data_IF_883658246893
#
_entry.id   IF_883658246893
#
_cell.length_a   1.000
_cell.length_b   1.000
_cell.length_c   1.000
_cell.angle_alpha   90.00
_cell.angle_beta   90.00
_cell.angle_gamma   90.00
#
_symmetry.space_group_name_H-M   'P 1'
#
loop_
_entity.id
_entity.type
_entity.pdbx_description
1 polymer ?
#
# COMPACT_ATOMS: atom_id res chain seq x y z
N UNK A 1 5.64 -0.78 26.78
CA UNK A 1 6.53 -0.96 25.46
C UNK A 1 6.32 0.28 24.72
N UNK A 2 7.75 0.24 24.75
CA UNK A 2 8.07 1.26 23.84
C UNK A 2 8.47 0.68 21.94
N UNK A 3 7.61 1.53 20.99
CA UNK A 3 8.05 0.88 19.99
C UNK A 3 8.69 2.22 19.32
N UNK A 4 9.66 1.90 18.17
CA UNK A 4 9.76 2.76 17.45
C UNK A 4 9.80 2.85 15.93
N UNK A 5 8.02 2.82 14.96
CA UNK A 5 8.06 2.56 13.65
C UNK A 5 9.07 3.53 12.45
N UNK A 6 9.45 2.77 11.81
CA UNK A 6 9.98 3.16 10.72
C UNK A 6 9.46 3.24 9.16
N UNK A 7 9.54 4.42 8.69
CA UNK A 7 8.63 4.23 7.36
C UNK A 7 8.28 5.79 6.94
N UNK A 8 8.31 5.69 5.08
CA UNK A 8 8.10 7.09 4.75
C UNK A 8 6.98 7.62 4.91
N UNK A 9 6.76 8.98 4.85
CA UNK A 9 5.69 10.08 5.50
C UNK A 9 4.66 9.69 4.33
N UNK A 10 4.86 9.93 2.90
CA UNK A 10 3.84 9.52 1.86
C UNK A 10 4.06 8.24 1.26
N UNK A 11 3.74 7.10 2.32
CA UNK A 11 3.71 5.45 2.27
C UNK A 11 2.08 5.38 2.37
N UNK A 12 1.22 4.72 1.28
CA UNK A 12 0.47 4.23 1.99
C UNK A 12 0.27 2.60 3.15
N UNK A 13 1.68 2.23 2.50
CA UNK A 13 2.01 0.89 3.48
C UNK A 13 2.49 1.47 4.86
N UNK A 14 3.58 2.74 4.83
CA UNK A 14 3.67 3.27 6.40
C UNK A 14 2.53 3.65 6.99
N UNK A 15 1.14 3.96 6.16
CA UNK A 15 0.13 4.70 7.27
C UNK A 15 -0.87 3.21 7.48
N UNK A 16 -0.91 2.15 6.28
CA UNK A 16 -1.59 0.98 6.84
C UNK A 16 -0.76 -0.36 8.02
N UNK A 17 0.22 0.01 7.86
CA UNK A 17 1.37 -1.22 8.12
C UNK A 17 2.18 -0.91 9.43
N UNK A 18 2.08 0.59 9.67
CA UNK A 18 3.11 0.96 10.73
C UNK A 18 2.02 1.74 12.07
N UNK A 19 2.11 3.17 11.11
CA UNK A 19 1.35 4.17 11.82
C UNK A 19 -0.06 3.80 12.12
N UNK A 20 -1.05 3.44 12.13
CA UNK A 20 -2.42 2.90 12.15
C UNK A 20 -2.52 1.89 13.40
N UNK A 21 -1.57 0.31 12.75
CA UNK A 21 -1.21 -0.24 13.75
C UNK A 21 -0.50 0.12 15.23
N UNK A 22 0.12 1.33 15.07
CA UNK A 22 0.91 1.47 16.54
C UNK A 22 -0.16 2.87 17.18
N UNK A 23 -0.63 3.32 16.30
CA UNK A 23 -2.07 4.32 17.21
C UNK A 23 -2.97 3.71 17.43
N UNK A 24 -4.05 2.63 17.06
CA UNK A 24 -4.57 1.80 18.04
C UNK A 24 -4.19 0.98 18.90
N UNK A 25 -2.98 0.31 18.87
CA UNK A 25 -2.20 -0.56 19.99
C UNK A 25 -2.39 0.16 21.42
N UNK A 26 -3.21 -0.61 22.43
CA UNK A 26 -3.24 0.03 23.78
C UNK A 26 -2.06 -0.01 24.33
N UNK A 27 -1.78 0.49 25.19
CA UNK A 27 -0.63 0.68 26.37
C UNK A 27 0.98 0.43 25.70
N UNK A 28 1.08 1.05 24.70
CA UNK A 28 2.42 1.11 24.33
C UNK A 28 2.52 2.96 24.34
N UNK A 29 4.24 3.15 24.35
CA UNK A 29 4.70 4.12 23.71
C UNK A 29 4.97 4.37 22.34
N UNK A 30 4.60 5.02 21.12
CA UNK A 30 5.30 4.62 19.89
C UNK A 30 5.18 6.35 19.36
N UNK A 31 6.48 5.97 18.84
CA UNK A 31 7.00 7.38 17.53
C UNK A 31 7.20 6.60 16.33
N UNK A 32 7.22 7.38 15.04
CA UNK A 32 6.94 6.98 13.97
C UNK A 32 7.79 8.03 13.04
N UNK A 33 9.27 7.35 12.50
CA UNK A 33 9.78 8.70 11.42
C UNK A 33 10.34 7.79 10.34
N UNK A 34 10.50 8.29 9.27
CA UNK A 34 11.19 8.27 7.98
C UNK A 34 12.54 8.49 8.23
N UNK A 35 13.12 9.49 8.79
CA UNK A 35 14.60 9.70 9.01
C UNK A 35 14.70 9.54 10.69
N UNK A 36 15.70 8.23 11.07
CA UNK A 36 15.94 7.59 12.29
C UNK A 36 17.50 8.60 12.39
N UNK A 37 16.81 9.66 13.24
CA UNK A 37 18.63 10.24 13.47
C UNK A 37 18.97 9.77 14.82
N UNK A 38 20.30 9.71 14.78
CA UNK A 38 20.69 9.31 16.27
C UNK A 38 20.32 10.16 17.62
N UNK A 39 19.74 11.17 17.60
CA UNK A 39 18.60 11.82 18.65
C UNK A 39 16.82 11.06 18.86
N UNK A 40 16.83 10.79 18.26
CA UNK A 40 15.59 9.58 18.01
C UNK A 40 15.87 8.32 18.12
N UNK A 41 16.79 7.71 17.45
CA UNK A 41 17.08 6.50 18.14
C UNK A 41 17.51 6.25 19.64
N UNK A 42 18.03 6.98 20.18
CA UNK A 42 18.76 7.36 21.72
C UNK A 42 17.83 8.20 22.56
N UNK A 43 16.76 8.59 22.03
CA UNK A 43 15.76 9.31 22.66
C UNK A 43 14.77 8.71 23.73
N UNK A 44 15.04 7.25 23.35
CA UNK A 44 14.46 6.46 24.66
C UNK A 44 15.30 5.16 24.73
N UNK A 45 15.20 4.27 25.20
CA UNK A 45 15.52 2.83 25.56
C UNK A 45 14.22 2.29 25.14
N UNK A 46 14.30 2.24 23.63
CA UNK A 46 13.74 1.36 22.49
C UNK A 46 13.02 -0.57 22.89
N UNK A 47 12.16 -1.01 23.27
CA UNK A 47 11.85 -2.22 23.22
C UNK A 47 11.79 -3.25 21.50
N UNK A 48 11.39 -2.33 20.76
CA UNK A 48 11.09 -2.58 18.81
C UNK A 48 11.19 -1.53 18.49
N UNK A 49 11.84 -1.87 17.01
CA UNK A 49 12.01 -1.35 15.98
C UNK A 49 11.17 -1.72 14.91
N UNK A 50 9.94 -1.16 14.42
CA UNK A 50 8.53 -2.09 13.67
C UNK A 50 8.72 -1.08 12.43
N UNK A 51 8.65 -1.84 11.45
CA UNK A 51 8.69 -1.19 10.28
C UNK A 51 8.43 -2.41 8.80
N UNK A 52 7.64 -1.91 7.54
CA UNK A 52 7.42 -2.46 6.71
C UNK A 52 8.29 -2.32 5.37
N UNK A 53 8.54 -4.16 5.39
CA UNK A 53 9.29 -4.63 3.99
C UNK A 53 11.08 -3.98 3.62
N UNK A 54 11.28 -2.69 4.15
CA UNK A 54 12.25 -1.76 3.85
C UNK A 54 12.71 -0.52 5.09
N UNK A 55 13.54 -0.51 5.08
CA UNK A 55 14.09 0.09 6.29
C UNK A 55 15.18 1.03 6.13
N UNK A 56 15.56 2.21 6.79
CA UNK A 56 16.83 3.43 6.42
C UNK A 56 18.07 2.42 7.00
N UNK A 57 17.51 1.23 8.11
CA UNK A 57 18.45 0.86 8.48
C UNK A 57 18.70 -0.81 8.28
N UNK A 58 18.16 -0.94 7.02
CA UNK A 58 18.66 -2.27 6.13
C UNK A 58 20.30 -3.00 6.08
N UNK A 59 20.84 -1.97 6.07
CA UNK A 59 22.05 -1.99 6.32
C UNK A 59 22.64 -3.11 7.21
N UNK A 60 22.40 -2.98 8.38
CA UNK A 60 23.05 -4.02 9.34
C UNK A 60 22.36 -3.92 10.64
N UNK A 61 21.44 -4.59 10.55
CA UNK A 61 20.38 -5.27 11.52
C UNK A 61 20.70 -5.73 12.95
N UNK A 62 22.02 -6.67 12.49
CA UNK A 62 23.12 -7.03 13.77
C UNK A 62 23.49 -6.32 14.71
N UNK A 63 24.28 -4.92 13.90
CA UNK A 63 24.81 -4.29 14.97
C UNK A 63 23.73 -3.11 15.42
N UNK A 64 22.85 -3.00 14.68
CA UNK A 64 21.40 -2.29 15.48
C UNK A 64 21.15 -2.79 16.84
N UNK A 65 20.38 -4.10 17.03
CA UNK A 65 20.69 -4.81 17.43
C UNK A 65 21.38 -4.58 18.69
N UNK A 66 22.55 -4.58 18.49
CA UNK A 66 23.81 -4.86 19.31
C UNK A 66 23.89 -2.99 20.60
N UNK A 67 23.38 -2.36 19.33
CA UNK A 67 23.61 -0.73 20.11
C UNK A 67 22.47 -0.39 20.71
N UNK A 68 20.95 -0.83 20.13
CA UNK A 68 19.87 -0.43 20.58
C UNK A 68 19.69 -1.27 21.97
N UNK A 69 20.31 -2.44 22.07
CA UNK A 69 19.40 -3.65 22.87
C UNK A 69 18.14 -4.17 22.12
N UNK A 70 17.28 -3.73 20.88
CA UNK A 70 15.98 -3.99 20.45
C UNK A 70 15.86 -5.01 20.22
N UNK A 71 14.32 -5.50 20.13
CA UNK A 71 14.14 -6.58 19.03
C UNK A 71 13.56 -5.80 17.55
N UNK A 72 13.66 -6.56 16.53
CA UNK A 72 13.07 -5.76 14.98
C UNK A 72 12.13 -6.91 14.99
N UNK A 73 11.33 -6.33 14.54
CA UNK A 73 9.77 -6.82 14.16
C UNK A 73 9.12 -5.73 12.48
N UNK A 74 9.27 -6.69 11.26
CA UNK A 74 9.39 -6.46 10.34
C UNK A 74 7.64 -6.76 9.95
N UNK A 75 6.86 -5.99 9.25
CA UNK A 75 5.96 -6.53 8.41
C UNK A 75 6.19 -6.43 6.87
N UNK A 76 5.40 -7.74 6.21
CA UNK A 76 5.17 -7.96 4.80
C UNK A 76 3.86 -8.00 4.28
N UNK A 77 3.65 -7.67 3.68
CA UNK A 77 1.72 -7.13 3.22
C UNK A 77 1.64 -7.64 1.87
N UNK A 78 2.53 -7.71 1.03
CA UNK A 78 2.58 -8.22 -0.29
C UNK A 78 3.72 -9.14 -0.75
N UNK A 79 3.86 -9.64 -2.03
CA UNK A 79 4.84 -10.44 -2.44
C UNK A 79 6.33 -9.25 -2.98
N UNK A 80 7.27 -9.79 -2.98
CA UNK A 80 8.54 -9.15 -3.27
C UNK A 80 9.11 -9.73 -4.62
N UNK A 81 8.40 -10.86 -5.39
CA UNK A 81 8.81 -11.50 -6.49
C UNK A 81 7.80 -11.20 -7.28
N UNK A 82 7.77 -10.10 -7.94
CA UNK A 82 6.77 -9.64 -9.18
C UNK A 82 7.49 -9.99 -9.90
N UNK A 83 6.09 -10.35 -11.55
CA UNK A 83 6.88 -10.91 -12.96
C UNK A 83 7.00 -9.94 -13.71
N UNK A 84 7.77 -10.23 -14.76
CA UNK A 84 8.52 -9.86 -15.63
C UNK A 84 7.75 -8.37 -16.23
N UNK A 85 6.80 -8.70 -16.45
CA UNK A 85 5.60 -7.51 -16.91
C UNK A 85 4.89 -6.34 -15.82
N UNK A 86 5.23 -6.64 -14.69
CA UNK A 86 5.17 -5.40 -13.50
C UNK A 86 5.95 -4.08 -13.58
N UNK A 87 5.39 -2.92 -13.82
CA UNK A 87 6.44 -1.81 -14.26
C UNK A 87 7.62 -1.51 -12.84
N UNK A 88 7.53 -2.23 -11.45
CA UNK A 88 8.29 -2.35 -10.66
C UNK A 88 9.63 -3.38 -10.84
N UNK A 89 9.34 -4.41 -11.86
CA UNK A 89 10.04 -5.98 -11.74
C UNK A 89 11.49 -5.48 -11.56
N UNK A 90 12.24 -4.58 -12.48
CA UNK A 90 13.45 -4.90 -12.06
C UNK A 90 14.07 -3.69 -10.77
N UNK A 91 13.25 -2.86 -10.28
CA UNK A 91 13.06 -2.41 -8.81
C UNK A 91 13.39 -3.60 -7.65
N UNK A 92 12.33 -4.47 -8.08
CA UNK A 92 12.51 -5.73 -6.98
C UNK A 92 13.19 -6.81 -7.21
N UNK A 93 14.32 -6.41 -8.31
CA UNK A 93 15.73 -7.67 -8.64
C UNK A 93 16.24 -7.02 -7.76
N UNK A 94 16.52 -5.52 -7.65
CA UNK A 94 17.61 -4.87 -6.56
C UNK A 94 17.20 -5.46 -4.77
N UNK A 95 15.87 -5.03 -4.84
CA UNK A 95 15.47 -4.68 -3.29
C UNK A 95 15.20 -6.71 -2.54
N UNK A 96 14.95 -7.28 -3.71
CA UNK A 96 14.38 -8.74 -3.42
C UNK A 96 16.09 -9.43 -2.14
N UNK A 97 17.01 -9.18 -2.71
CA UNK A 97 17.89 -9.83 -1.44
C UNK A 97 18.14 -8.89 0.22
N UNK A 98 17.33 -7.37 -0.10
CA UNK A 98 17.17 -6.85 1.25
C UNK A 98 16.66 -7.26 1.54
N UNK A 99 15.17 -7.31 0.77
CA UNK A 99 13.92 -7.67 1.89
C UNK A 99 14.31 -9.25 2.30
N UNK A 100 15.05 -10.39 1.75
CA UNK A 100 14.96 -11.68 2.08
C UNK A 100 16.24 -11.39 3.33
N UNK A 101 17.24 -10.48 3.28
CA UNK A 101 17.94 -10.33 4.19
C UNK A 101 17.26 -10.07 5.50
N UNK A 102 16.24 -9.20 5.91
CA UNK A 102 15.43 -8.42 6.54
C UNK A 102 14.74 -9.96 7.47
N UNK A 103 13.97 -10.50 6.28
CA UNK A 103 13.20 -11.61 6.88
C UNK A 103 14.63 -12.64 7.82
N UNK A 104 15.48 -12.90 7.55
CA UNK A 104 16.43 -13.34 8.02
C UNK A 104 16.62 -12.85 9.46
N UNK A 105 16.96 -11.47 9.37
CA UNK A 105 17.58 -10.86 10.22
C UNK A 105 16.38 -10.67 11.98
N UNK A 106 15.37 -10.61 11.06
CA UNK A 106 13.81 -9.92 11.79
C UNK A 106 13.57 -10.84 13.36
N UNK A 107 13.19 -10.65 14.29
CA UNK A 107 13.07 -11.65 15.38
C UNK A 107 11.86 -11.94 15.38
N UNK A 108 10.93 -11.05 14.91
CA UNK A 108 9.69 -11.71 14.44
C UNK A 108 8.97 -10.98 13.31
N UNK A 109 8.34 -12.01 11.94
CA UNK A 109 7.66 -11.32 10.84
C UNK A 109 6.29 -11.48 11.26
N UNK A 110 5.03 -10.19 10.52
CA UNK A 110 3.84 -10.08 10.48
C UNK A 110 4.03 -10.29 9.06
N UNK A 111 2.94 -11.33 8.33
CA UNK A 111 2.37 -11.11 7.20
C UNK A 111 0.99 -11.07 7.26
N UNK A 112 0.35 -10.66 5.96
CA UNK A 112 -1.43 -10.70 5.68
C UNK A 112 -1.95 -11.76 5.24
N UNK A 113 -1.19 -12.98 5.11
CA UNK A 113 -2.32 -14.10 5.08
C UNK A 113 -1.37 -15.38 5.44
N UNK A 114 -1.65 -16.56 5.20
CA UNK A 114 -0.83 -17.83 5.41
C UNK A 114 0.04 -17.94 4.24
N UNK A 115 -0.36 -17.70 2.64
CA UNK A 115 0.35 -17.90 2.04
C UNK A 115 1.89 -17.09 1.85
N UNK A 116 2.05 -15.85 2.31
CA UNK A 116 3.09 -15.16 2.52
C UNK A 116 3.63 -16.26 3.24
N UNK A 117 3.27 -16.25 4.85
CA UNK A 117 3.50 -16.74 5.51
C UNK A 117 4.40 -18.57 4.99
N UNK A 118 3.75 -19.06 4.54
CA UNK A 118 4.65 -19.88 3.99
C UNK A 118 5.36 -19.46 2.73
N UNK A 119 5.77 -18.51 2.14
CA UNK A 119 6.53 -18.61 1.35
C UNK A 119 8.05 -17.50 2.27
N UNK A 120 7.74 -17.24 3.21
CA UNK A 120 9.08 -16.54 4.12
C UNK A 120 9.20 -17.62 4.98
N UNK A 121 8.63 -18.76 5.41
CA UNK A 121 9.23 -19.53 6.76
C UNK A 121 10.60 -20.19 6.56
N UNK A 122 11.04 -20.54 5.06
CA UNK A 122 12.10 -21.06 4.48
C UNK A 122 13.84 -19.98 5.50
N UNK A 123 13.12 -18.16 5.10
CA UNK A 123 14.09 -17.69 6.07
C UNK A 123 13.53 -17.51 7.28
N UNK A 124 12.65 -17.16 8.00
CA UNK A 124 12.46 -17.19 9.53
C UNK A 124 11.45 -17.87 9.39
N UNK A 125 11.42 -19.12 10.51
CA UNK A 125 9.64 -19.63 11.30
C UNK A 125 9.10 -18.60 12.02
N UNK A 126 9.61 -17.99 12.55
CA UNK A 126 8.85 -16.62 13.53
C UNK A 126 8.04 -16.04 13.01
N UNK A 127 6.81 -16.46 12.90
CA UNK A 127 5.86 -15.26 11.60
C UNK A 127 4.07 -15.56 12.23
N UNK A 128 3.79 -14.11 12.21
CA UNK A 128 2.63 -14.25 12.63
C UNK A 128 1.39 -13.58 11.93
N UNK A 129 0.20 -14.44 11.50
CA UNK A 129 -0.05 -13.87 10.67
C UNK A 129 -1.93 -12.67 10.98
N UNK A 130 -1.09 -11.82 10.00
CA UNK A 130 -2.20 -10.41 10.49
C UNK A 130 -2.71 -9.85 9.97
N UNK A 131 -4.06 -10.41 9.13
CA UNK A 131 -4.70 -9.85 8.04
C UNK A 131 -5.27 -8.10 7.96
N UNK A 132 -5.22 -8.17 7.09
CA UNK A 132 -5.59 -6.55 6.35
C UNK A 132 -6.63 -6.28 7.73
N UNK A 133 -6.57 -4.98 7.78
CA UNK A 133 -7.73 -4.34 8.81
C UNK A 133 -7.73 -2.76 8.32
N UNK A 134 -8.88 -2.33 8.68
CA UNK A 134 -8.94 -0.70 8.93
C UNK A 134 -9.96 -0.49 9.96
N UNK A 135 -9.43 0.74 10.69
CA UNK A 135 -10.54 1.03 11.56
C UNK A 135 -11.07 1.86 11.22
N UNK A 136 -12.36 0.85 10.89
CA UNK A 136 -13.77 1.57 10.50
C UNK A 136 -14.83 2.37 11.11
N UNK A 137 -15.29 3.24 10.70
CA UNK A 137 -16.00 4.47 11.92
C UNK A 137 -14.96 5.63 11.74
N UNK A 138 -13.71 5.38 12.30
CA UNK A 138 -12.79 6.44 12.21
C UNK A 138 -12.01 7.46 11.66
N UNK A 139 -11.59 8.69 11.33
CA UNK A 139 -11.03 9.46 10.16
C UNK A 139 -11.78 9.77 8.87
N UNK A 140 -11.08 9.13 7.89
CA UNK A 140 -11.38 8.61 6.23
C UNK A 140 -12.06 7.41 6.32
N UNK A 141 -12.24 6.38 6.82
CA UNK A 141 -12.92 5.45 6.91
C UNK A 141 -14.27 5.06 7.16
N UNK A 142 -15.14 6.01 6.71
CA UNK A 142 -16.61 6.00 7.23
C UNK A 142 -16.79 5.17 5.75
N UNK A 143 -18.56 5.34 5.58
CA UNK A 143 -19.24 4.90 5.13
C UNK A 143 -20.29 6.03 4.08
N UNK A 144 -19.27 7.56 4.22
CA UNK A 144 -19.82 8.31 3.13
C UNK A 144 -20.18 8.15 2.06
N UNK A 145 -20.96 8.59 1.14
CA UNK A 145 -21.26 8.56 -0.18
C UNK A 145 -22.04 9.92 -0.82
N UNK A 146 -21.41 10.28 -1.60
CA UNK A 146 -21.61 11.58 -2.96
C UNK A 146 -22.94 10.66 -3.30
N UNK A 147 -24.37 11.57 -3.43
CA UNK A 147 -25.37 10.71 -4.50
C UNK A 147 -24.97 11.13 -5.90
N UNK A 148 -25.57 10.28 -7.02
CA UNK A 148 -25.71 10.44 -8.24
C UNK A 148 -26.70 9.83 -9.15
N UNK A 149 -27.77 10.39 -10.03
CA UNK A 149 -27.99 9.85 -10.57
C UNK A 149 -27.75 8.55 -11.60
N UNK A 150 -26.81 8.06 -11.80
CA UNK A 150 -26.20 7.17 -12.76
C UNK A 150 -25.23 6.49 -11.21
N UNK A 151 -25.25 5.08 -11.72
CA UNK A 151 -24.57 3.56 -11.19
C UNK A 151 -23.16 3.94 -11.57
N UNK A 152 -22.37 4.11 -10.25
CA UNK A 152 -20.64 4.23 -10.45
C UNK A 152 -19.76 3.32 -10.85
N UNK A 153 -19.72 2.80 -11.78
CA UNK A 153 -18.66 1.86 -11.98
C UNK A 153 -16.88 2.13 -11.29
N UNK A 154 -16.65 2.00 -10.65
CA UNK A 154 -15.46 2.43 -9.95
C UNK A 154 -14.53 1.60 -9.73
N UNK A 155 -13.27 2.33 -10.48
CA UNK A 155 -11.71 1.85 -9.76
C UNK A 155 -10.92 2.61 -9.21
N UNK A 156 -10.32 2.42 -8.36
CA UNK A 156 -8.74 3.03 -8.05
C UNK A 156 -7.50 2.35 -7.45
N UNK A 157 -6.58 2.92 -7.57
CA UNK A 157 -5.00 2.61 -7.71
C UNK A 157 -3.85 2.76 -8.11
N UNK A 158 -2.84 2.40 -8.21
CA UNK A 158 -1.72 3.34 -8.91
C UNK A 158 -1.84 2.79 -10.62
N UNK A 159 -0.50 3.49 -11.15
CA UNK A 159 -0.34 3.47 -12.55
C UNK A 159 0.95 1.77 -12.44
N UNK A 160 0.87 1.46 -11.68
CA UNK A 160 1.72 0.16 -11.74
C UNK A 160 0.99 -0.76 -11.61
N UNK A 161 -0.45 -0.50 -12.18
CA UNK A 161 -1.72 -1.41 -12.57
C UNK A 161 -2.06 -1.32 -14.34
N UNK A 162 -1.09 -0.88 -14.68
CA UNK A 162 -1.92 -0.75 -16.46
C UNK A 162 -2.15 -1.89 -17.05
N UNK A 163 -1.55 -2.87 -16.76
CA UNK A 163 -1.59 -4.57 -17.09
C UNK A 163 -2.84 -4.88 -16.90
N UNK A 164 -3.12 -4.92 -15.53
CA UNK A 164 -4.64 -5.30 -15.06
C UNK A 164 -5.64 -4.72 -15.98
N UNK A 165 -5.82 -3.16 -15.61
CA UNK A 165 -6.49 -2.38 -16.23
C UNK A 165 -7.25 -2.94 -17.86
N UNK A 166 -5.97 -3.23 -18.69
CA UNK A 166 -6.13 -3.47 -20.14
C UNK A 166 -6.65 -4.23 -20.26
N UNK A 167 -6.75 -5.55 -19.09
CA UNK A 167 -7.86 -6.68 -19.34
C UNK A 167 -9.35 -6.47 -19.78
N UNK A 168 -9.90 -5.70 -19.26
CA UNK A 168 -10.91 -4.72 -19.30
C UNK A 168 -11.12 -3.85 -20.38
N UNK A 169 -10.54 -3.95 -21.45
CA UNK A 169 -10.58 -3.18 -22.46
C UNK A 169 -11.62 -3.12 -23.17
N UNK A 170 -12.15 -5.05 -23.30
CA UNK A 170 -12.76 -5.36 -24.51
C UNK A 170 -13.88 -5.30 -24.13
N UNK A 171 -14.06 -6.40 -22.24
CA UNK A 171 -14.83 -6.45 -21.70
C UNK A 171 -16.06 -5.35 -21.18
N UNK A 172 -15.42 -4.05 -21.04
CA UNK A 172 -16.64 -2.86 -20.73
C UNK A 172 -17.08 -2.34 -21.73
N UNK A 173 -16.79 -2.81 -23.11
CA UNK A 173 -17.61 -2.16 -24.49
C UNK A 173 -18.85 -2.72 -24.18
N UNK A 174 -19.09 -4.12 -23.43
CA UNK A 174 -20.93 -4.36 -23.34
C UNK A 174 -21.33 -3.96 -22.49
N UNK A 175 -20.68 -2.66 -21.99
CA UNK A 175 -21.61 -1.41 -21.03
C UNK A 175 -22.02 -0.19 -21.92
N UNK A 176 -21.67 -0.13 -22.91
CA UNK A 176 -21.91 1.16 -24.04
C UNK A 176 -23.63 1.55 -23.97
N UNK A 177 -24.36 0.00 -24.03
CA UNK A 177 -26.04 0.40 -24.09
C UNK A 177 -26.39 0.55 -22.89
N UNK A 178 -25.73 0.78 -21.79
CA UNK A 178 -26.01 1.32 -20.53
C UNK A 178 -25.78 2.63 -20.14
N UNK A 179 -24.86 2.71 -21.11
CA UNK A 179 -24.10 4.89 -20.69
C UNK A 179 -24.73 5.37 -20.44
N UNK A 180 -26.77 5.62 -20.64
CA UNK A 180 -27.12 6.50 -19.94
C UNK A 180 -27.87 6.27 -18.36
N UNK A 181 -26.99 5.03 -18.19
CA UNK A 181 -27.35 4.61 -16.71
C UNK A 181 -26.22 4.44 -15.95
N UNK A 182 -25.38 4.72 -16.11
CA UNK A 182 -23.50 4.47 -15.66
C UNK A 182 -23.05 5.50 -16.09
N UNK A 183 -22.03 5.13 -14.91
CA UNK A 183 -20.78 6.43 -14.73
C UNK A 183 -19.43 5.94 -14.17
N UNK A 184 -18.45 5.90 -15.19
CA UNK A 184 -16.88 5.08 -14.83
C UNK A 184 -16.42 6.26 -14.05
N UNK A 185 -15.79 5.60 -12.71
CA UNK A 185 -15.18 6.59 -12.06
C UNK A 185 -13.45 5.62 -11.77
N UNK A 186 -12.87 7.06 -12.09
CA UNK A 186 -11.21 6.71 -12.47
C UNK A 186 -10.49 7.64 -11.03
N UNK A 187 -10.24 6.48 -10.31
CA UNK A 187 -9.24 7.35 -9.06
C UNK A 187 -7.75 7.09 -8.87
N UNK A 188 -7.04 8.30 -8.47
CA UNK A 188 -5.42 8.02 -8.11
C UNK A 188 -5.15 8.50 -9.58
N UNK A 189 -5.68 9.34 -10.58
CA UNK A 189 -5.79 9.71 -11.52
C UNK A 189 -4.33 10.91 -11.13
N UNK A 190 -3.16 10.81 -12.04
CA UNK A 190 -1.45 11.41 -12.14
C UNK A 190 -1.50 11.59 -13.63
N UNK A 191 -1.06 13.43 -13.67
CA UNK A 191 -0.74 13.83 -15.04
C UNK A 191 0.77 14.72 -14.70
N UNK A 192 1.31 14.67 -13.53
CA UNK A 192 2.28 15.58 -13.30
C UNK A 192 3.25 15.71 -13.74
N UNK A 193 3.83 14.71 -14.52
CA UNK A 193 4.64 14.17 -15.75
C UNK A 193 4.51 13.56 -16.88
N UNK A 194 4.89 13.38 -17.88
CA UNK A 194 4.45 12.90 -19.65
C UNK A 194 4.47 11.56 -19.34
N UNK A 195 5.08 10.86 -18.74
CA UNK A 195 5.44 9.39 -18.25
C UNK A 195 4.23 8.77 -17.45
N UNK A 196 3.99 9.01 -16.69
CA UNK A 196 3.05 8.95 -15.51
C UNK A 196 1.73 9.16 -16.52
N UNK A 197 1.51 9.89 -16.56
CA UNK A 197 0.29 10.79 -17.82
C UNK A 197 0.00 9.60 -18.67
N UNK A 198 0.97 9.25 -19.54
CA UNK A 198 1.02 8.28 -20.69
C UNK A 198 0.41 7.13 -20.20
N UNK A 199 1.17 6.62 -18.89
CA UNK A 199 0.07 5.35 -18.29
C UNK A 199 -1.05 5.63 -18.03
N UNK A 200 -1.90 6.65 -17.00
CA UNK A 200 -2.81 6.86 -17.05
C UNK A 200 -4.03 6.86 -17.89
N UNK A 201 -3.23 7.73 -18.80
CA UNK A 201 -3.93 7.95 -20.22
C UNK A 201 -4.63 6.73 -20.55
N UNK A 202 -3.54 5.39 -21.23
CA UNK A 202 -4.11 4.03 -21.40
C UNK A 202 -5.05 3.59 -20.22
N UNK A 203 -5.16 3.21 -19.14
CA UNK A 203 -5.51 2.90 -17.93
C UNK A 203 -6.81 3.76 -18.29
N UNK A 204 -6.96 4.73 -18.52
CA UNK A 204 -8.21 5.78 -18.28
C UNK A 204 -9.13 5.08 -19.94
N UNK A 205 -8.54 5.24 -21.21
CA UNK A 205 -9.11 4.54 -22.30
C UNK A 205 -9.53 3.01 -22.59
N UNK A 206 -8.62 1.97 -21.65
CA UNK A 206 -9.10 0.93 -21.47
C UNK A 206 -10.04 0.89 -20.30
N UNK A 207 -10.73 1.37 -19.48
CA UNK A 207 -11.79 1.79 -18.71
C UNK A 207 -12.35 2.40 -18.95
N UNK A 208 -12.92 3.53 -19.74
CA UNK A 208 -13.66 3.79 -20.19
C UNK A 208 -14.31 3.85 -21.42
N UNK A 209 -13.59 2.88 -22.28
CA UNK A 209 -13.68 2.16 -23.67
C UNK A 209 -13.51 3.96 -24.31
N UNK A 210 -12.47 4.21 -24.44
CA UNK A 210 -11.64 5.30 -24.73
C UNK A 210 -12.29 6.86 -24.10
N UNK A 211 -13.42 7.12 -23.72
CA UNK A 211 -14.21 8.15 -23.31
C UNK A 211 -16.03 7.64 -23.63
N UNK A 212 -15.97 6.98 -24.39
CA UNK A 212 -17.23 7.06 -24.98
C UNK A 212 -18.49 6.40 -23.95
N UNK A 213 -17.82 6.11 -22.54
CA UNK A 213 -18.80 5.78 -21.79
C UNK A 213 -18.62 7.04 -20.99
N UNK A 214 -20.05 7.81 -20.12
CA UNK A 214 -19.67 9.05 -19.64
C UNK A 214 -18.50 8.71 -18.33
N UNK A 215 -17.77 9.72 -17.59
CA UNK A 215 -17.03 9.26 -16.64
C UNK A 215 -16.52 10.62 -15.74
N UNK A 216 -15.61 9.96 -14.80
CA UNK A 216 -14.87 11.09 -13.58
C UNK A 216 -13.69 10.29 -13.65
N UNK A 217 -12.53 11.74 -13.97
CA UNK A 217 -11.71 11.24 -12.94
C UNK A 217 -11.04 11.94 -12.23
N UNK A 218 -10.65 11.18 -11.02
CA UNK A 218 -10.14 11.35 -9.96
C UNK A 218 -8.28 11.66 -9.83
N UNK A 219 -8.19 12.69 -9.02
CA UNK A 219 -6.57 12.83 -9.02
C UNK A 219 -6.29 12.17 -7.48
N UNK A 220 -4.78 11.79 -7.50
CA UNK A 220 -4.24 11.30 -6.84
C UNK A 220 -4.19 12.16 -5.46
N UNK A 221 -4.76 11.67 -4.65
CA UNK A 221 -4.27 12.26 -2.80
C UNK A 221 -3.59 12.09 -2.03
N UNK A 222 -3.21 12.47 -1.26
CA UNK A 222 -2.64 11.78 0.08
C UNK A 222 -2.54 10.60 0.57
N UNK A 223 -2.18 9.70 0.76
CA UNK A 223 -2.62 8.40 2.10
C UNK A 223 -3.68 8.54 2.92
N UNK A 224 -3.34 10.09 3.67
CA UNK A 224 -4.86 10.27 4.54
C UNK A 224 -6.16 10.69 4.57
N UNK A 225 -6.34 11.36 3.17
CA UNK A 225 -7.27 11.42 2.32
C UNK A 225 -7.97 10.46 1.33
N UNK A 226 -7.16 9.63 0.39
CA UNK A 226 -6.87 8.41 -0.66
C UNK A 226 -9.36 7.70 -0.68
N UNK A 227 -9.36 7.88 1.25
CA UNK A 227 -10.69 7.09 1.10
C UNK A 227 -11.69 8.31 0.74
N UNK A 228 -11.41 9.34 0.16
CA UNK A 228 -12.71 10.30 -0.22
C UNK A 228 -12.95 10.23 -1.35
N UNK A 229 -12.39 9.18 -2.26
CA UNK A 229 -12.90 8.38 -3.78
C UNK A 229 -13.48 7.81 -3.61
N UNK A 230 -13.68 7.09 -2.70
CA UNK A 230 -15.08 5.95 -2.30
C UNK A 230 -15.85 6.43 -1.83
N UNK A 231 -16.01 7.81 -1.11
CA UNK A 231 -17.23 8.54 -1.88
C UNK A 231 -18.08 8.14 -3.15
N UNK A 232 -17.38 8.05 -4.21
CA UNK A 232 -17.73 8.43 -5.34
C UNK A 232 -18.35 6.72 -5.96
N UNK A 233 -17.91 5.42 -5.12
CA UNK A 233 -17.80 4.11 -5.52
C UNK A 233 -19.28 3.33 -5.17
N UNK A 234 -19.96 2.80 -6.29
CA UNK A 234 -21.19 2.20 -5.97
C UNK A 234 -20.76 0.19 -6.35
N UNK A 235 -19.96 0.26 -7.66
CA UNK A 235 -19.46 -1.34 -7.54
C UNK A 235 -17.86 -0.87 -7.93
N UNK A 236 -17.66 -1.82 -7.34
CA UNK A 236 -16.31 -1.47 -7.32
C UNK A 236 -15.78 -2.53 -8.53
N UNK A 237 -14.64 -2.50 -9.06
CA UNK A 237 -14.17 -3.04 -10.08
C UNK A 237 -12.46 -3.17 -9.08
N UNK A 238 -12.44 -4.74 -8.90
CA UNK A 238 -11.07 -5.23 -8.08
C UNK A 238 -10.76 -6.22 -9.35
#
# INVERSE_FOLDING_TARGET
MKILGLGGKMSGCTLHRVVVPLAYMGEIKATVTDVPTYEILESEKWDIVFYNRLSTLDSDWQEVKKQMGVKVVMDMDDDWILPPNHLNYYDYLDRKPIIENNFREADLITVTNEKLANKIKPFNSNILVIPNALPFGYHQFTDTKVEDERVRIFWAGGCTHQHDLDILRYPLQRLKPLASKIKMVLAGYNDTDPVTKYIWDSMFNSFTCNGSLPYTKLHSLEPINYMQHYEYADIMLV
#
